data_IF_882361415400
#
_entry.id   IF_882361415400
#
_cell.length_a   1.000
_cell.length_b   1.000
_cell.length_c   1.000
_cell.angle_alpha   90.00
_cell.angle_beta   90.00
_cell.angle_gamma   90.00
#
_symmetry.space_group_name_H-M   'P 1'
#
loop_
_entity.id
_entity.type
_entity.pdbx_description
1 polymer ?
#
# COMPACT_ATOMS: atom_id res chain seq x y z
N UNK A 1 -12.65 14.30 -2.98
CA UNK A 1 -12.39 14.94 -2.07
C UNK A 1 -11.82 16.15 -2.26
N UNK A 2 -11.96 17.57 -1.81
CA UNK A 2 -11.19 19.10 -2.38
C UNK A 2 -9.96 18.45 -1.07
N UNK A 3 -8.97 18.51 -1.53
CA UNK A 3 -7.56 18.76 -0.45
C UNK A 3 -7.59 19.86 0.36
N UNK A 4 -7.45 19.73 1.59
CA UNK A 4 -7.44 20.62 2.74
C UNK A 4 -5.53 21.59 2.42
N UNK A 5 -5.75 22.57 2.01
CA UNK A 5 -4.84 23.70 2.06
C UNK A 5 -3.61 23.66 3.01
N UNK A 6 -2.52 23.35 2.58
CA UNK A 6 -1.14 22.98 3.19
C UNK A 6 -1.36 24.29 4.20
N UNK A 7 -2.00 25.81 4.38
CA UNK A 7 -1.95 26.45 5.23
C UNK A 7 -2.82 26.05 5.92
N UNK A 8 -4.17 25.37 5.90
CA UNK A 8 -4.91 25.31 6.73
C UNK A 8 -4.43 23.83 7.89
N UNK A 9 -3.64 23.47 7.44
CA UNK A 9 -2.81 22.34 8.36
C UNK A 9 -1.91 22.86 9.05
N UNK A 10 -1.36 24.28 8.92
CA UNK A 10 -0.70 25.08 9.68
C UNK A 10 -1.23 25.94 10.84
N UNK A 11 -2.60 25.92 10.34
CA UNK A 11 -3.24 26.89 11.26
C UNK A 11 -4.21 25.69 12.24
N UNK A 12 -4.19 24.66 11.54
CA UNK A 12 -4.83 23.95 13.01
C UNK A 12 -4.08 23.50 13.84
N UNK A 13 -2.85 23.70 13.38
CA UNK A 13 -1.41 23.20 14.20
C UNK A 13 -1.44 24.55 15.19
N UNK A 14 -1.98 25.26 14.75
CA UNK A 14 -1.47 26.71 16.23
C UNK A 14 -0.38 27.64 15.49
N UNK A 15 -0.12 26.93 14.27
CA UNK A 15 1.64 27.46 13.74
C UNK A 15 1.50 28.09 12.82
N UNK A 16 1.51 29.64 12.75
CA UNK A 16 1.91 30.81 11.93
C UNK A 16 3.11 31.40 11.50
N UNK A 17 3.56 30.31 10.20
CA UNK A 17 4.47 30.96 9.83
C UNK A 17 4.25 31.92 8.64
N UNK A 18 5.53 32.53 8.27
CA UNK A 18 5.45 34.15 7.22
C UNK A 18 4.57 33.40 6.18
N UNK A 19 4.41 34.50 5.47
CA UNK A 19 3.79 33.88 3.90
C UNK A 19 4.60 33.23 2.90
N UNK A 20 6.00 34.01 3.10
CA UNK A 20 7.31 33.56 1.86
C UNK A 20 7.69 31.71 2.87
N UNK A 21 7.83 31.89 4.56
CA UNK A 21 8.04 30.60 4.84
C UNK A 21 7.14 29.65 3.90
N UNK A 22 5.88 29.63 4.21
CA UNK A 22 4.93 29.25 3.54
C UNK A 22 5.38 28.35 2.42
N UNK A 23 5.32 29.51 1.61
CA UNK A 23 5.35 29.57 -0.24
C UNK A 23 6.89 28.35 -0.56
N UNK A 24 7.63 28.51 0.46
CA UNK A 24 9.30 27.98 0.22
C UNK A 24 8.51 26.55 0.50
N UNK A 25 7.97 26.52 1.89
CA UNK A 25 8.02 24.88 2.09
C UNK A 25 6.75 24.04 1.35
N UNK A 26 5.79 25.13 0.85
CA UNK A 26 4.81 24.54 -0.30
C UNK A 26 5.50 23.98 -1.42
N UNK A 27 6.56 24.95 -2.12
CA UNK A 27 7.17 24.31 -3.12
C UNK A 27 8.37 23.59 -3.03
N UNK A 28 8.69 22.71 -1.71
CA UNK A 28 9.24 21.52 -1.16
C UNK A 28 8.29 20.47 -1.20
N UNK A 29 6.97 20.46 -0.71
CA UNK A 29 5.85 19.78 -0.35
C UNK A 29 5.89 19.34 -2.36
N UNK A 30 5.81 19.50 -3.33
CA UNK A 30 5.01 19.67 -4.14
C UNK A 30 6.48 19.49 -4.80
N UNK A 31 7.35 19.69 -4.79
CA UNK A 31 8.86 19.43 -5.27
C UNK A 31 8.64 17.58 -4.90
N UNK A 32 8.70 17.35 -3.44
CA UNK A 32 9.06 16.12 -3.22
C UNK A 32 7.79 15.08 -3.73
N UNK A 33 6.70 15.36 -3.81
CA UNK A 33 5.72 14.68 -4.45
C UNK A 33 5.70 14.48 -5.90
N UNK A 34 6.00 15.30 -6.83
CA UNK A 34 6.35 15.66 -8.04
C UNK A 34 7.33 14.39 -8.64
N UNK A 35 8.76 14.56 -7.54
CA UNK A 35 9.58 13.76 -7.96
C UNK A 35 9.56 12.59 -7.37
N UNK A 36 8.81 12.04 -7.27
CA UNK A 36 8.54 10.42 -6.41
C UNK A 36 9.26 9.96 -5.13
N UNK A 37 8.38 9.72 -3.83
CA UNK A 37 9.33 9.65 -2.83
C UNK A 37 9.31 8.46 -2.69
N UNK A 38 10.12 7.86 -2.23
CA UNK A 38 10.97 6.41 -1.96
C UNK A 38 9.79 5.65 -0.68
N UNK A 39 9.53 4.46 -0.66
CA UNK A 39 8.60 4.04 0.32
C UNK A 39 9.02 4.40 2.11
N UNK A 40 10.90 4.55 1.57
CA UNK A 40 11.30 4.15 3.01
C UNK A 40 11.18 5.22 3.64
N UNK A 41 10.95 6.33 3.09
CA UNK A 41 11.10 7.71 3.39
C UNK A 41 9.55 8.62 3.28
N UNK A 42 8.41 7.99 2.44
CA UNK A 42 7.21 7.55 3.71
C UNK A 42 7.15 7.27 4.86
N UNK A 43 7.72 5.83 5.09
CA UNK A 43 7.25 5.08 6.41
C UNK A 43 8.10 6.19 7.47
N UNK A 44 9.37 6.74 7.25
CA UNK A 44 9.72 8.12 8.07
C UNK A 44 8.59 9.15 8.04
N UNK A 45 8.12 9.30 7.53
CA UNK A 45 6.82 10.82 7.58
C UNK A 45 5.79 10.13 8.09
N UNK A 46 5.27 9.02 7.91
CA UNK A 46 4.14 8.13 8.76
C UNK A 46 4.76 8.09 10.38
N UNK A 47 5.75 7.84 10.61
CA UNK A 47 6.50 7.56 12.02
C UNK A 47 6.50 9.28 12.48
N UNK A 48 6.63 9.79 11.75
CA UNK A 48 7.30 11.14 12.42
C UNK A 48 5.54 11.98 12.56
N UNK A 49 4.60 11.27 11.40
CA UNK A 49 2.67 11.98 11.44
C UNK A 49 2.59 11.54 12.98
N UNK A 50 2.95 10.72 13.45
CA UNK A 50 2.71 9.52 14.60
C UNK A 50 3.31 9.82 16.01
N UNK A 51 4.11 10.15 15.50
CA UNK A 51 4.95 11.16 16.66
C UNK A 51 5.86 9.86 17.48
N UNK A 52 6.63 9.20 16.68
CA UNK A 52 7.51 8.18 16.87
C UNK A 52 8.71 8.75 17.48
N UNK A 53 9.58 7.84 18.02
CA UNK A 53 10.47 8.79 18.51
C UNK A 53 11.93 8.31 17.54
N UNK A 54 12.92 8.77 17.74
CA UNK A 54 14.00 8.16 17.18
C UNK A 54 13.57 8.27 15.58
N UNK A 55 13.07 8.95 15.12
CA UNK A 55 13.73 9.20 13.47
C UNK A 55 14.76 9.65 12.92
N UNK A 56 15.54 9.28 12.25
CA UNK A 56 16.21 9.98 11.60
C UNK A 56 15.35 10.72 9.95
N UNK A 57 15.49 11.72 10.63
CA UNK A 57 14.83 13.11 9.09
C UNK A 57 15.91 14.16 8.64
N UNK A 58 17.04 13.59 8.72
CA UNK A 58 18.24 14.45 8.21
C UNK A 58 17.72 14.91 6.75
N UNK A 59 17.23 13.86 6.11
CA UNK A 59 16.74 13.52 4.77
C UNK A 59 15.85 14.42 4.39
N UNK A 60 14.88 14.91 5.08
CA UNK A 60 13.82 15.77 4.88
C UNK A 60 14.25 17.12 5.41
N UNK A 61 15.11 17.57 6.43
CA UNK A 61 15.90 18.56 6.55
C UNK A 61 16.67 19.37 5.36
N UNK A 62 17.20 18.42 5.07
CA UNK A 62 18.06 18.79 3.74
C UNK A 62 17.36 18.79 2.55
N UNK A 63 15.93 18.80 2.24
CA UNK A 63 15.14 19.03 1.40
C UNK A 63 14.87 19.95 1.40
N UNK A 64 13.94 20.69 2.94
CA UNK A 64 13.54 21.99 2.98
C UNK A 64 14.63 23.09 3.45
N UNK A 65 15.81 23.14 3.50
CA UNK A 65 16.81 23.74 3.89
C UNK A 65 16.47 23.98 2.34
N UNK A 66 16.74 23.54 1.00
CA UNK A 66 16.83 24.38 -0.17
C UNK A 66 16.09 25.57 -0.73
N UNK A 67 15.00 25.49 -0.13
CA UNK A 67 13.88 26.12 -0.36
C UNK A 67 13.43 27.09 0.83
N UNK A 68 13.58 26.75 2.24
CA UNK A 68 14.01 27.49 3.66
C UNK A 68 15.35 27.26 4.51
N UNK A 69 16.04 27.96 4.56
CA UNK A 69 17.37 27.80 4.69
C UNK A 69 17.17 27.85 6.51
N UNK A 70 15.99 28.53 7.18
CA UNK A 70 16.29 28.84 8.46
C UNK A 70 15.72 27.42 9.00
N UNK A 71 15.06 26.58 8.23
CA UNK A 71 14.75 25.02 8.91
C UNK A 71 15.64 24.39 9.94
N UNK A 72 15.28 24.08 10.91
CA UNK A 72 15.58 22.64 11.90
C UNK A 72 15.16 21.90 12.39
N UNK A 73 15.27 21.16 12.76
CA UNK A 73 14.59 19.93 13.38
C UNK A 73 14.72 20.09 14.43
N UNK A 74 15.75 21.03 15.55
CA UNK A 74 16.08 21.12 16.85
C UNK A 74 14.61 22.04 17.21
N UNK A 75 13.98 21.56 18.30
CA UNK A 75 12.97 21.98 18.98
C UNK A 75 11.70 22.71 18.26
N UNK A 76 11.52 21.95 16.44
CA UNK A 76 10.30 21.88 15.65
C UNK A 76 9.73 20.72 15.46
N UNK A 77 9.71 19.53 16.25
CA UNK A 77 9.04 18.63 16.20
C UNK A 77 7.26 18.90 15.64
N UNK A 78 6.65 19.44 16.40
CA UNK A 78 5.95 19.67 15.83
C UNK A 78 5.26 20.63 14.61
N UNK A 79 6.29 21.16 14.01
CA UNK A 79 6.67 21.96 12.58
C UNK A 79 6.63 20.95 12.06
N UNK A 80 7.71 19.77 12.09
CA UNK A 80 8.15 18.54 11.65
C UNK A 80 6.65 17.62 11.34
N UNK A 81 6.19 17.43 12.31
CA UNK A 81 4.86 16.89 12.15
C UNK A 81 3.51 17.46 11.05
N UNK A 82 3.67 18.64 11.26
CA UNK A 82 2.72 19.20 10.14
C UNK A 82 3.16 19.42 8.38
N UNK A 83 4.21 19.40 8.42
CA UNK A 83 5.32 19.19 7.59
C UNK A 83 4.92 17.92 6.53
N UNK A 84 4.94 16.72 7.93
CA UNK A 84 5.03 15.32 6.80
C UNK A 84 3.36 14.99 6.97
N UNK A 85 2.36 15.55 7.78
CA UNK A 85 0.54 15.47 7.36
C UNK A 85 1.07 15.82 5.98
N UNK A 86 1.27 17.37 5.65
CA UNK A 86 0.64 18.01 4.03
C UNK A 86 1.58 17.26 3.41
N UNK A 87 3.00 16.59 3.62
CA UNK A 87 3.17 15.48 2.62
C UNK A 87 2.62 14.53 1.96
N UNK A 88 2.00 14.01 2.95
CA UNK A 88 1.07 12.68 3.39
C UNK A 88 0.03 12.68 2.77
N UNK A 89 -0.63 14.36 3.09
CA UNK A 89 -1.82 14.65 2.05
C UNK A 89 -2.00 15.00 1.18
N UNK A 90 -0.82 15.52 0.19
CA UNK A 90 -0.34 15.46 -0.79
C UNK A 90 -0.45 14.22 -1.77
N UNK A 91 0.44 13.09 -0.88
CA UNK A 91 0.49 11.66 -1.76
C UNK A 91 -0.86 11.19 -1.92
N UNK A 92 -1.68 11.32 -0.80
CA UNK A 92 -3.05 10.28 -0.28
C UNK A 92 -4.14 11.24 -1.66
N UNK A 93 -3.86 12.43 -1.96
CA UNK A 93 -4.54 13.31 -2.99
C UNK A 93 -4.15 12.84 -4.49
N UNK A 94 -2.60 12.52 -4.46
CA UNK A 94 -2.22 12.11 -5.67
C UNK A 94 -2.63 10.81 -6.02
N UNK A 95 -3.20 10.02 -4.88
CA UNK A 95 -3.48 8.09 -4.60
C UNK A 95 -2.28 7.70 -5.02
N UNK A 96 -1.26 8.30 -4.11
CA UNK A 96 -0.59 6.55 -3.59
C UNK A 96 -0.10 5.88 -2.80
N UNK A 97 -0.83 4.52 -3.51
CA UNK A 97 -1.35 3.58 -2.71
C UNK A 97 -0.29 3.33 -1.28
N UNK A 98 0.92 3.22 -1.54
CA UNK A 98 2.10 2.61 -0.31
C UNK A 98 1.45 3.86 0.96
N UNK A 99 1.75 5.39 0.75
CA UNK A 99 1.44 5.91 1.31
C UNK A 99 -0.41 6.21 2.40
N UNK A 100 -1.12 6.11 1.40
CA UNK A 100 -2.31 5.56 1.84
C UNK A 100 -2.73 4.09 3.02
N UNK A 101 -1.63 3.21 2.45
CA UNK A 101 -1.86 2.10 3.34
C UNK A 101 -1.13 2.44 4.73
N UNK A 102 0.40 3.03 4.41
CA UNK A 102 0.85 3.12 5.34
C UNK A 102 0.39 4.10 6.56
N UNK A 103 -0.64 5.14 6.15
CA UNK A 103 -1.11 6.11 7.15
C UNK A 103 -2.21 4.97 7.49
N UNK A 104 -3.00 4.29 6.90
CA UNK A 104 -4.07 3.58 7.76
C UNK A 104 -3.61 2.44 8.67
N UNK A 105 -2.62 1.41 8.24
CA UNK A 105 -1.59 1.01 9.55
C UNK A 105 -0.91 0.99 10.36
N UNK A 106 -0.34 2.51 10.36
CA UNK A 106 0.16 3.36 11.36
C UNK A 106 -0.86 3.78 12.45
N UNK A 107 -1.87 3.89 12.55
CA UNK A 107 -3.13 4.58 12.96
C UNK A 107 -2.78 3.25 14.41
N UNK A 108 -2.38 2.31 14.18
CA UNK A 108 -3.16 1.18 14.62
C UNK A 108 -4.78 1.09 15.25
N UNK A 109 -5.87 0.70 14.14
CA UNK A 109 -6.84 0.61 14.45
C UNK A 109 -7.27 1.91 15.24
N UNK A 110 -6.75 2.96 15.37
CA UNK A 110 -7.13 4.27 16.14
C UNK A 110 -6.77 4.01 17.55
N UNK A 111 -6.06 3.01 17.53
CA UNK A 111 -5.28 3.02 18.94
C UNK A 111 -3.78 4.11 19.12
N UNK A 112 -3.31 4.60 18.16
CA UNK A 112 -2.61 5.87 17.50
C UNK A 112 -3.17 6.96 16.97
N UNK A 113 -3.23 7.68 17.67
CA UNK A 113 -4.55 9.01 17.45
C UNK A 113 -2.83 10.34 16.59
N UNK A 114 -3.15 11.15 15.50
CA UNK A 114 -1.63 12.04 15.24
C UNK A 114 -2.41 13.28 16.14
N UNK A 115 -1.27 13.66 16.61
CA UNK A 115 -1.24 15.31 17.37
C UNK A 115 -1.85 16.04 16.55
N UNK A 116 -1.38 15.89 15.13
CA UNK A 116 -1.61 17.10 13.98
C UNK A 116 -2.75 16.59 13.27
N UNK A 117 -3.67 17.48 12.70
CA UNK A 117 -4.26 17.00 11.67
C UNK A 117 -4.97 15.11 11.49
N UNK A 118 -5.77 15.04 12.35
CA UNK A 118 -6.21 13.46 12.47
C UNK A 118 -7.48 13.44 11.16
N UNK A 119 -7.96 14.36 10.49
CA UNK A 119 -8.47 14.36 9.28
C UNK A 119 -7.67 13.47 8.49
N UNK A 120 -6.62 13.54 8.48
CA UNK A 120 -5.68 12.43 7.35
C UNK A 120 -5.79 11.60 7.80
N UNK A 121 -6.71 10.61 8.57
CA UNK A 121 -6.24 9.27 8.95
C UNK A 121 -7.51 9.13 8.29
N UNK A 122 -8.58 9.69 8.44
CA UNK A 122 -10.18 9.28 8.11
C UNK A 122 -10.25 10.26 6.89
N UNK A 123 -9.41 10.57 5.95
CA UNK A 123 -9.10 10.32 4.07
C UNK A 123 -8.53 9.75 3.55
N UNK A 124 -7.28 9.10 4.75
CA UNK A 124 -6.46 7.78 3.85
C UNK A 124 -7.79 6.09 4.24
N UNK A 125 -8.66 6.42 5.28
CA UNK A 125 -9.80 5.73 5.12
C UNK A 125 -10.38 5.41 3.54
N UNK A 126 -10.68 6.43 3.47
CA UNK A 126 -11.71 6.60 2.86
C UNK A 126 -11.34 6.58 1.28
N UNK A 127 -10.15 6.80 0.88
CA UNK A 127 -9.31 6.73 -0.14
C UNK A 127 -8.74 5.37 -0.14
N UNK A 128 -8.45 4.28 0.44
CA UNK A 128 -8.05 3.02 0.41
C UNK A 128 -9.27 2.64 0.43
N UNK A 129 -10.80 2.65 0.82
CA UNK A 129 -12.06 1.97 0.34
C UNK A 129 -12.11 2.26 -0.90
N UNK A 130 -12.21 3.38 -1.01
CA UNK A 130 -12.83 3.76 -2.76
C UNK A 130 -11.36 3.05 -3.76
N UNK A 131 -10.62 3.37 -3.56
CA UNK A 131 -9.18 2.67 -4.56
C UNK A 131 -9.13 1.11 -4.25
N UNK A 132 -9.71 0.80 -3.24
CA UNK A 132 -9.57 -1.09 -3.35
C UNK A 132 -10.69 -1.50 -4.28
N UNK A 133 -12.11 -0.19 -4.44
CA UNK A 133 -13.02 -0.81 -5.19
C UNK A 133 -12.50 -0.69 -6.89
N UNK A 134 -12.14 0.49 -6.84
CA UNK A 134 -11.68 1.21 -8.20
C UNK A 134 -10.35 0.18 -9.15
N UNK A 135 -9.56 -0.06 -8.33
CA UNK A 135 -8.55 -0.96 -8.28
C UNK A 135 -9.14 -2.49 -9.40
N UNK A 136 -9.79 -2.89 -8.43
CA UNK A 136 -10.54 -4.09 -8.89
C UNK A 136 -11.55 -4.28 -9.40
N UNK A 137 -11.99 -2.80 -10.28
CA UNK A 137 -13.20 -2.82 -11.06
C UNK A 137 -12.83 -3.62 -12.22
N UNK A 138 -13.56 -4.23 -13.26
CA UNK A 138 -13.15 -4.62 -14.79
C UNK A 138 -12.99 -3.59 -15.55
N UNK A 139 -11.91 -4.10 -15.90
CA UNK A 139 -11.13 -3.12 -17.33
C UNK A 139 -11.80 -3.75 -18.89
N UNK A 140 -12.12 -2.52 -19.25
CA UNK A 140 -12.51 -2.64 -20.62
C UNK A 140 -11.01 -2.85 -21.48
N UNK A 141 -10.87 -4.35 -22.27
CA UNK A 141 -9.99 -4.80 -22.84
C UNK A 141 -10.29 -4.31 -24.02
N UNK A 142 -9.34 -3.54 -24.91
CA UNK A 142 -9.37 -3.18 -26.38
C UNK A 142 -9.71 -4.45 -27.24
N UNK A 143 -10.78 -5.02 -27.59
CA UNK A 143 -11.09 -6.60 -28.29
C UNK A 143 -10.08 -6.34 -29.81
N UNK A 144 -10.17 -5.27 -30.51
CA UNK A 144 -10.26 -5.28 -31.96
C UNK A 144 -8.52 -3.97 -32.06
N UNK A 145 -7.64 -4.80 -32.24
CA UNK A 145 -6.37 -3.86 -32.97
C UNK A 145 -6.43 -3.56 -34.17
N UNK A 146 -6.74 -2.60 -34.32
CA UNK A 146 -6.95 -2.00 -35.54
C UNK A 146 -5.44 -1.54 -36.21
N UNK A 147 -5.72 -2.13 -37.32
CA UNK A 147 -4.20 -1.89 -38.22
C UNK A 147 -4.40 -0.56 -38.48
N UNK A 148 -2.78 0.10 -38.05
CA UNK A 148 -2.42 1.74 -38.97
C UNK A 148 -2.27 1.26 -40.14
N UNK A 149 -3.05 1.96 -41.76
CA UNK A 149 -2.68 2.90 -42.09
C UNK A 149 -3.77 2.89 -43.48
N UNK A 150 -3.84 4.25 -43.24
CA UNK A 150 -4.26 4.42 -45.16
C UNK A 150 -2.69 4.64 -45.60
N UNK A 151 -2.63 3.60 -46.63
CA UNK A 151 -1.60 3.33 -46.99
C UNK A 151 -0.88 4.67 -47.95
N UNK A 152 0.06 5.10 -47.80
CA UNK A 152 0.29 6.29 -48.52
C UNK A 152 1.10 6.07 -49.56
N UNK A 153 1.83 4.65 -49.62
CA UNK A 153 2.83 4.30 -50.40
C UNK A 153 2.15 4.07 -51.70
N UNK A 154 0.96 3.72 -51.65
CA UNK A 154 0.28 4.08 -52.90
C UNK A 154 -0.15 4.51 -53.80
N UNK A 155 0.23 5.50 -53.27
CA UNK A 155 0.13 6.67 -54.68
C UNK A 155 1.44 7.38 -54.92
N UNK A 156 2.38 6.80 -54.16
CA UNK A 156 3.98 7.12 -54.56
C UNK A 156 4.49 5.93 -55.80
N UNK A 157 3.59 5.25 -55.88
CA UNK A 157 4.18 3.94 -56.50
C UNK A 157 3.68 4.30 -58.25
N UNK A 158 2.34 4.78 -57.67
CA UNK A 158 1.73 5.33 -59.36
C UNK A 158 2.66 6.44 -59.92
N UNK A 159 3.15 7.52 -59.21
CA UNK A 159 3.93 8.01 -59.68
C UNK A 159 5.20 8.13 -60.03
N UNK A 160 5.75 7.11 -60.61
CA UNK A 160 7.08 6.67 -61.00
C UNK A 160 7.11 6.20 -62.06
N UNK A 161 8.50 7.49 -63.25
CA UNK A 161 8.46 6.90 -64.42
C UNK A 161 9.42 6.05 -64.53
N UNK A 162 8.85 5.17 -65.46
CA UNK A 162 9.71 4.17 -66.44
C UNK A 162 11.02 4.38 -66.60
N UNK A 163 12.34 3.49 -65.69
CA UNK A 163 13.87 3.99 -65.57
C UNK A 163 14.14 4.57 -64.33
N UNK A 164 13.67 5.15 -63.46
CA UNK A 164 13.66 5.82 -62.59
C UNK A 164 13.93 5.15 -61.25
N UNK A 165 15.12 4.47 -61.41
CA UNK A 165 16.37 3.56 -60.38
C UNK A 165 15.83 4.33 -58.62
N UNK A 166 16.11 5.69 -58.91
CA UNK A 166 16.23 6.64 -57.63
C UNK A 166 15.18 6.72 -56.49
N UNK A 167 13.97 6.89 -57.68
CA UNK A 167 12.91 6.74 -57.37
C UNK A 167 12.11 5.59 -56.94
N UNK A 168 12.61 4.86 -57.71
CA UNK A 168 12.13 3.46 -57.10
C UNK A 168 12.80 2.98 -55.90
N UNK A 169 13.71 3.26 -55.49
CA UNK A 169 14.66 2.87 -54.23
C UNK A 169 14.30 3.54 -53.50
N UNK A 170 14.55 4.89 -53.38
CA UNK A 170 13.66 5.78 -52.34
C UNK A 170 11.70 5.32 -52.07
N UNK A 171 11.24 4.97 -52.99
CA UNK A 171 9.64 4.39 -52.62
C UNK A 171 10.07 2.73 -51.76
N UNK A 172 10.57 1.70 -52.20
CA UNK A 172 11.27 0.73 -51.50
C UNK A 172 11.37 1.13 -50.08
N UNK A 173 12.13 2.01 -49.82
CA UNK A 173 12.40 2.29 -48.52
C UNK A 173 11.36 3.20 -47.37
N UNK A 174 10.36 4.15 -48.26
CA UNK A 174 9.53 4.58 -47.48
C UNK A 174 8.32 3.12 -47.41
N UNK A 175 8.29 2.06 -48.48
CA UNK A 175 7.86 0.88 -47.92
C UNK A 175 7.68 -0.04 -46.62
N UNK A 176 9.58 -0.19 -46.48
CA UNK A 176 9.99 -0.60 -45.60
C UNK A 176 10.02 -0.13 -44.37
N UNK A 177 9.39 1.33 -44.63
CA UNK A 177 10.09 2.16 -43.13
C UNK A 177 8.22 2.12 -42.91
N UNK A 178 7.49 2.28 -43.68
CA UNK A 178 6.11 2.19 -43.69
C UNK A 178 5.30 0.69 -42.58
N UNK A 179 6.10 -0.04 -43.37
CA UNK A 179 5.98 -1.41 -42.80
C UNK A 179 6.46 -1.84 -41.23
N UNK A 180 7.58 -1.50 -41.34
CA UNK A 180 8.44 -1.36 -40.08
C UNK A 180 7.51 -0.50 -39.04
N UNK A 181 6.94 0.32 -39.13
CA UNK A 181 6.19 1.14 -38.67
C UNK A 181 5.05 0.58 -38.26
N UNK A 182 4.15 0.07 -38.94
CA UNK A 182 3.21 -0.54 -38.74
C UNK A 182 3.02 -1.41 -37.76
N UNK A 183 4.44 -2.65 -38.38
CA UNK A 183 4.30 -3.65 -37.33
C UNK A 183 5.26 -3.37 -35.86
N UNK A 184 5.74 -2.07 -35.65
CA UNK A 184 5.83 -1.85 -34.53
C UNK A 184 4.48 -1.19 -33.68
N UNK A 185 3.72 -0.69 -34.23
CA UNK A 185 2.62 -0.11 -33.62
C UNK A 185 1.59 -1.68 -33.24
N UNK A 186 1.64 -2.26 -34.34
CA UNK A 186 0.75 -3.55 -33.74
C UNK A 186 1.25 -4.51 -33.00
N UNK A 187 2.87 -4.57 -32.67
CA UNK A 187 3.48 -5.33 -31.54
C UNK A 187 2.97 -4.68 -30.70
N UNK A 188 2.93 -3.01 -30.44
CA UNK A 188 3.05 -2.53 -28.83
C UNK A 188 1.56 -2.72 -28.25
N UNK A 189 0.48 -2.44 -29.72
CA UNK A 189 -0.96 -2.41 -29.46
C UNK A 189 -1.42 -3.79 -28.78
N UNK A 190 -0.69 -5.14 -29.54
CA UNK A 190 -0.29 -6.26 -28.74
C UNK A 190 -0.19 -6.76 -27.31
N UNK A 191 1.17 -5.92 -27.36
CA UNK A 191 1.50 -6.22 -26.22
C UNK A 191 0.62 -5.77 -24.74
N UNK A 192 0.55 -4.28 -24.95
CA UNK A 192 -0.71 -3.86 -24.19
C UNK A 192 -1.70 -4.70 -23.97
N UNK A 193 -2.46 -4.92 -25.29
CA UNK A 193 -3.66 -5.57 -24.70
C UNK A 193 -3.47 -7.07 -24.15
N UNK A 194 -2.23 -7.69 -24.01
CA UNK A 194 -1.74 -8.84 -23.51
C UNK A 194 -1.35 -8.64 -22.22
N UNK A 195 -0.59 -7.47 -21.97
CA UNK A 195 -0.47 -7.15 -20.88
C UNK A 195 -1.68 -6.85 -19.75
N UNK A 196 -2.78 -6.41 -20.06
CA UNK A 196 -4.40 -6.20 -19.66
C UNK A 196 -4.75 -7.12 -19.24
N UNK A 197 -4.82 -8.12 -20.27
CA UNK A 197 -5.69 -9.44 -20.30
C UNK A 197 -5.03 -10.04 -19.28
N UNK A 198 -3.51 -10.27 -19.37
CA UNK A 198 -2.92 -11.04 -18.09
C UNK A 198 -2.97 -10.66 -16.30
N UNK A 199 -2.99 -9.31 -16.91
CA UNK A 199 -3.25 -8.48 -15.26
C UNK A 199 -5.11 -8.68 -14.90
N UNK A 200 -6.17 -9.01 -15.98
CA UNK A 200 -6.71 -9.63 -15.19
C UNK A 200 -7.17 -10.63 -15.08
N UNK A 201 -6.82 -11.69 -15.66
CA UNK A 201 -6.42 -13.12 -15.30
C UNK A 201 -5.75 -13.17 -14.39
N UNK A 202 -4.69 -12.93 -13.71
CA UNK A 202 -4.22 -12.90 -12.27
C UNK A 202 -4.87 -12.29 -11.39
N UNK A 203 -6.08 -11.25 -11.65
CA UNK A 203 -6.96 -10.65 -10.19
C UNK A 203 -8.22 -11.76 -10.33
N UNK A 204 -8.66 -12.31 -11.37
CA UNK A 204 -9.65 -13.36 -11.18
C UNK A 204 -9.22 -14.71 -10.70
N UNK A 205 -7.79 -15.09 -10.43
CA UNK A 205 -7.10 -15.97 -9.90
C UNK A 205 -7.10 -15.78 -8.47
N UNK A 206 -6.81 -14.23 -8.32
CA UNK A 206 -6.49 -13.99 -6.58
C UNK A 206 -7.87 -14.25 -6.09
N UNK A 207 -8.72 -13.49 -6.84
CA UNK A 207 -10.23 -13.64 -6.07
C UNK A 207 -11.01 -15.04 -5.99
N UNK A 208 -10.71 -15.85 -7.25
CA UNK A 208 -11.08 -17.29 -7.06
C UNK A 208 -10.33 -18.38 -6.07
N UNK A 209 -9.43 -17.85 -5.60
CA UNK A 209 -8.32 -18.35 -4.46
C UNK A 209 -8.95 -17.98 -3.42
N UNK A 210 -9.63 -16.67 -3.08
CA UNK A 210 -10.11 -16.13 -1.68
C UNK A 210 -11.13 -16.51 -1.93
N UNK A 211 -11.99 -16.98 -2.33
CA UNK A 211 -13.59 -17.54 -2.35
C UNK A 211 -13.05 -19.37 -2.02
N UNK A 212 -12.23 -19.84 -2.69
CA UNK A 212 -11.61 -21.35 -2.46
C UNK A 212 -11.61 -21.05 -1.09
N UNK A 213 -10.52 -20.53 -0.35
CA UNK A 213 -10.53 -20.30 0.86
C UNK A 213 -11.36 -19.58 2.22
N UNK A 214 -12.34 -19.08 1.59
CA UNK A 214 -13.18 -18.94 2.58
C UNK A 214 -14.58 -19.56 2.79
N UNK A 215 -14.76 -20.37 1.79
CA UNK A 215 -15.65 -21.64 1.34
C UNK A 215 -14.84 -22.93 2.22
N UNK A 216 -13.86 -23.16 1.58
CA UNK A 216 -13.44 -24.46 2.32
C UNK A 216 -13.00 -24.00 3.38
N UNK A 217 -13.05 -23.39 4.59
CA UNK A 217 -13.08 -22.64 6.12
C UNK A 217 -11.53 -23.56 6.34
N UNK A 218 -10.54 -23.33 5.60
CA UNK A 218 -9.27 -24.15 5.91
C UNK A 218 -8.08 -23.26 5.83
N UNK A 219 -7.39 -23.16 7.11
CA UNK A 219 -5.86 -22.44 6.72
C UNK A 219 -4.58 -23.00 5.74
N UNK A 220 -4.16 -21.92 4.88
CA UNK A 220 -3.25 -22.48 3.88
C UNK A 220 -1.93 -22.40 4.72
N UNK A 221 -1.75 -21.65 5.49
CA UNK A 221 -0.57 -21.57 6.40
C UNK A 221 -0.62 -23.13 7.16
N UNK A 222 -1.50 -23.56 8.01
CA UNK A 222 -1.71 -24.65 9.31
C UNK A 222 -1.93 -25.37 8.49
N UNK A 223 -2.22 -25.77 7.09
CA UNK A 223 -2.98 -27.11 6.60
C UNK A 223 -3.99 -27.74 7.41
N UNK A 224 -4.96 -26.58 8.63
CA UNK A 224 -5.90 -27.23 9.14
C UNK A 224 -7.43 -26.74 9.48
N UNK A 225 -8.49 -27.03 9.54
CA UNK A 225 -9.71 -26.57 9.27
C UNK A 225 -9.59 -25.07 10.57
N UNK A 226 -10.46 -24.13 10.22
CA UNK A 226 -10.61 -23.29 11.09
C UNK A 226 -11.22 -23.67 12.60
N UNK A 227 -12.20 -24.41 12.49
CA UNK A 227 -12.60 -25.38 13.32
C UNK A 227 -11.85 -25.74 14.42
N UNK A 228 -10.59 -26.35 13.77
CA UNK A 228 -9.98 -26.81 14.92
C UNK A 228 -9.05 -25.83 15.96
N UNK A 229 -9.12 -24.58 15.72
CA UNK A 229 -8.88 -23.38 16.71
C UNK A 229 -9.50 -23.38 18.14
N UNK A 230 -8.51 -23.16 18.90
CA UNK A 230 -9.25 -23.12 20.53
C UNK A 230 -10.27 -21.78 20.41
N UNK A 231 -9.34 -20.27 20.09
CA UNK A 231 -9.82 -18.88 20.23
C UNK A 231 -10.42 -18.32 18.97
N UNK A 232 -11.14 -17.23 18.60
CA UNK A 232 -11.44 -16.78 17.58
C UNK A 232 -10.13 -15.95 17.49
N UNK A 233 -9.24 -15.37 18.78
CA UNK A 233 -7.89 -14.39 18.39
C UNK A 233 -7.13 -15.40 17.83
N UNK A 234 -7.06 -16.66 18.14
CA UNK A 234 -6.13 -17.10 16.78
C UNK A 234 -6.20 -17.68 15.61
N UNK A 235 -7.36 -17.88 15.51
CA UNK A 235 -8.18 -17.56 14.36
C UNK A 235 -7.89 -16.96 13.09
N UNK A 236 -7.95 -15.31 14.28
CA UNK A 236 -7.88 -13.84 13.38
C UNK A 236 -6.16 -14.02 12.71
N UNK A 237 -5.36 -14.26 13.64
CA UNK A 237 -3.74 -14.08 13.14
C UNK A 237 -3.77 -14.97 12.27
N UNK A 238 -4.06 -16.33 11.97
CA UNK A 238 -3.88 -17.26 10.87
C UNK A 238 -4.90 -16.70 9.50
N UNK A 239 -5.86 -16.47 10.30
CA UNK A 239 -6.77 -15.59 8.98
C UNK A 239 -6.08 -14.57 7.91
N UNK A 240 -5.99 -13.92 8.55
CA UNK A 240 -4.93 -12.39 8.30
C UNK A 240 -3.54 -12.75 7.13
N UNK A 241 -2.75 -13.92 7.75
CA UNK A 241 -1.87 -14.25 7.02
C UNK A 241 -2.22 -14.67 5.85
N UNK A 242 -3.36 -15.61 6.06
CA UNK A 242 -3.55 -16.65 4.56
C UNK A 242 -4.53 -15.55 3.99
N UNK A 243 -5.43 -14.59 4.42
CA UNK A 243 -6.04 -13.82 3.09
C UNK A 243 -4.73 -13.15 2.79
N UNK A 244 -4.26 -12.26 3.49
CA UNK A 244 -2.97 -11.51 2.94
C UNK A 244 -2.25 -12.07 1.60
N UNK A 245 -2.11 -13.42 1.90
CA UNK A 245 -0.81 -13.72 1.62
C UNK A 245 -1.43 -14.70 -0.01
N UNK A 246 -2.83 -14.58 -0.16
CA UNK A 246 -3.70 -14.28 -1.43
C UNK A 246 -3.91 -12.91 -1.78
N UNK A 247 -4.26 -11.97 -1.40
CA UNK A 247 -3.55 -10.94 -1.63
C UNK A 247 -2.71 -10.02 -2.19
N UNK A 248 -1.93 -10.36 -3.42
CA UNK A 248 -1.21 -9.74 -4.01
C UNK A 248 -0.99 -8.43 -5.00
N UNK A 249 -2.09 -8.49 -5.88
CA UNK A 249 -2.35 -7.40 -7.11
C UNK A 249 -2.43 -6.05 -6.70
N UNK A 250 -3.01 -5.93 -5.71
CA UNK A 250 -3.57 -4.52 -5.21
C UNK A 250 -2.81 -4.07 -3.28
N UNK A 251 -2.66 -3.25 -3.23
CA UNK A 251 -1.71 -2.64 -2.48
C UNK A 251 -3.10 -2.86 -0.79
N UNK A 252 -4.58 -2.54 -1.04
CA UNK A 252 -5.08 -2.64 -0.59
C UNK A 252 -6.71 -4.04 -0.54
N UNK A 253 -5.65 -4.95 -1.29
CA UNK A 253 -7.12 -6.00 -1.24
C UNK A 253 -8.26 -5.79 -1.29
N UNK A 254 -9.31 -6.54 -1.46
CA UNK A 254 -10.29 -6.35 -1.66
C UNK A 254 -11.45 -6.30 -0.45
N UNK A 255 -12.39 -4.57 -0.92
CA UNK A 255 -12.67 -4.18 0.38
C UNK A 255 -13.49 -5.03 1.07
N UNK A 256 -14.35 -6.22 0.71
CA UNK A 256 -14.56 -7.41 1.38
C UNK A 256 -13.82 -7.96 2.16
N UNK A 257 -12.41 -7.48 2.26
CA UNK A 257 -11.34 -8.34 3.16
C UNK A 257 -11.92 -8.37 4.42
N UNK A 258 -12.63 -7.17 5.26
CA UNK A 258 -13.34 -7.63 6.92
C UNK A 258 -14.21 -8.67 7.04
N UNK A 259 -15.40 -8.34 6.29
CA UNK A 259 -16.32 -9.40 6.11
C UNK A 259 -15.78 -11.28 5.56
N UNK A 260 -14.41 -11.08 5.15
CA UNK A 260 -13.85 -12.36 4.99
C UNK A 260 -13.04 -12.92 5.94
N UNK A 261 -12.41 -12.50 6.63
CA UNK A 261 -12.05 -12.38 7.85
C UNK A 261 -13.04 -12.75 9.11
N UNK A 262 -14.01 -12.10 9.23
CA UNK A 262 -14.72 -12.10 10.35
C UNK A 262 -15.88 -13.86 10.00
N UNK A 263 -16.18 -14.32 8.71
CA UNK A 263 -16.31 -15.29 8.06
C UNK A 263 -15.32 -16.67 8.48
N UNK A 264 -13.82 -16.14 8.21
CA UNK A 264 -12.98 -16.82 8.71
C UNK A 264 -13.16 -17.06 10.26
N UNK A 265 -12.89 -16.17 11.39
CA UNK A 265 -12.48 -16.02 12.44
C UNK A 265 -14.39 -17.00 12.83
N UNK A 266 -15.15 -16.84 12.78
CA UNK A 266 -16.47 -17.42 12.78
C UNK A 266 -16.32 -18.44 12.88
N UNK A 267 -15.70 -19.65 12.24
CA UNK A 267 -15.49 -20.89 11.82
C UNK A 267 -14.91 -21.29 12.74
N UNK A 268 -14.20 -20.32 14.00
CA UNK A 268 -13.47 -21.42 15.01
C UNK A 268 -14.35 -21.71 16.05
N UNK A 269 -13.69 -22.41 17.32
CA UNK A 269 -14.92 -22.65 18.44
C UNK A 269 -15.33 -21.57 18.91
N UNK A 270 -16.64 -21.39 19.37
CA UNK A 270 -17.38 -20.84 19.61
C UNK A 270 -17.10 -20.19 21.24
N UNK A 271 -16.67 -19.43 21.61
CA UNK A 271 -17.45 -19.23 22.91
C UNK A 271 -18.46 -18.57 23.39
N UNK A 272 -19.12 -18.59 24.69
CA UNK A 272 -19.75 -17.47 24.61
C UNK A 272 -19.99 -16.43 24.29
N UNK A 273 -18.73 -15.33 25.01
CA UNK A 273 -18.58 -14.41 24.24
C UNK A 273 -17.12 -14.08 23.74
N UNK A 274 -17.18 -12.87 22.93
CA UNK A 274 -15.60 -13.34 22.24
C UNK A 274 -15.19 -11.52 22.66
N UNK A 275 -14.42 -11.18 24.12
CA UNK A 275 -14.22 -9.74 24.28
C UNK A 275 -13.11 -9.69 23.61
N UNK A 276 -12.80 -8.59 23.31
CA UNK A 276 -11.02 -8.27 23.37
C UNK A 276 -10.13 -8.65 24.70
N UNK A 277 -9.33 -9.46 23.81
CA UNK A 277 -8.03 -9.65 24.56
C UNK A 277 -6.68 -9.03 24.45
N UNK A 278 -5.97 -9.15 25.61
CA UNK A 278 -4.71 -8.26 25.66
C UNK A 278 -3.86 -9.62 24.29
N UNK A 279 -3.37 -8.37 23.60
CA UNK A 279 -2.58 -8.72 22.37
C UNK A 279 -1.40 -9.88 23.06
N UNK A 280 -0.59 -9.78 23.94
CA UNK A 280 0.12 -10.66 24.51
C UNK A 280 -0.32 -12.29 25.00
N UNK A 281 -1.33 -12.22 25.41
CA UNK A 281 -2.22 -13.36 25.68
C UNK A 281 -2.66 -13.79 24.26
N UNK A 282 -3.24 -13.48 23.19
CA UNK A 282 -3.30 -13.75 22.12
C UNK A 282 -2.41 -14.46 21.28
N UNK A 283 -1.34 -13.81 21.33
CA UNK A 283 0.10 -14.70 20.43
C UNK A 283 0.76 -15.52 21.34
N UNK A 284 0.93 -15.32 22.86
CA UNK A 284 1.68 -16.31 23.54
C UNK A 284 0.30 -17.84 23.29
N UNK A 285 -1.01 -17.42 23.00
CA UNK A 285 -1.82 -19.04 22.81
C UNK A 285 -1.23 -19.90 21.71
N UNK A 286 -0.47 -19.09 20.49
CA UNK A 286 -0.70 -19.79 19.37
C UNK A 286 1.16 -20.38 19.41
N UNK A 287 0.98 -21.70 19.28
CA UNK A 287 2.27 -22.70 19.16
C UNK A 287 3.20 -21.96 18.35
N UNK A 288 4.38 -22.18 19.12
CA UNK A 288 5.57 -21.55 18.14
C UNK A 288 6.00 -22.21 17.14
N UNK A 289 5.47 -23.75 16.87
CA UNK A 289 5.48 -24.50 15.76
C UNK A 289 4.54 -23.80 14.58
N UNK A 290 3.76 -23.01 15.32
CA UNK A 290 2.54 -22.74 13.87
C UNK A 290 2.71 -21.49 13.75
N UNK A 291 3.26 -20.34 14.92
CA UNK A 291 3.78 -19.47 14.61
C UNK A 291 5.24 -19.02 13.63
N UNK A 292 5.96 -20.21 13.38
CA UNK A 292 6.79 -20.50 12.35
C UNK A 292 6.48 -20.70 10.89
N UNK A 293 5.41 -21.43 10.89
CA UNK A 293 5.12 -21.72 9.21
C UNK A 293 4.03 -20.18 8.84
N UNK A 294 3.87 -19.71 10.12
CA UNK A 294 3.20 -18.19 8.68
C UNK A 294 4.52 -17.02 8.48
N UNK A 295 3.86 -16.71 6.83
CA UNK A 295 4.69 -16.07 6.22
C UNK A 295 4.27 -14.47 6.55
N UNK A 296 5.02 -13.89 7.56
CA UNK A 296 5.37 -12.75 7.50
C UNK A 296 6.80 -11.82 7.26
N UNK A 297 6.80 -10.91 6.96
CA UNK A 297 7.51 -10.08 6.69
C UNK A 297 7.75 -8.70 7.33
N UNK A 298 8.85 -9.27 8.70
CA UNK A 298 8.96 -8.11 9.61
C UNK A 298 9.80 -7.27 9.03
N UNK A 299 10.33 -7.52 8.35
CA UNK A 299 11.95 -6.85 8.07
C UNK A 299 11.48 -5.88 6.61
N UNK A 300 10.63 -5.77 6.04
CA UNK A 300 10.12 -4.56 4.81
C UNK A 300 9.22 -3.51 5.57
N UNK A 301 8.69 -3.75 6.74
CA UNK A 301 7.99 -2.19 7.83
C UNK A 301 8.42 -2.13 9.12
N UNK A 302 9.12 -0.64 9.49
CA UNK A 302 9.58 -0.94 10.78
C UNK A 302 8.71 -1.48 12.10
N UNK A 303 8.79 -1.72 12.78
CA UNK A 303 8.28 -2.13 13.90
C UNK A 303 6.98 -1.20 14.48
N UNK A 304 7.41 0.17 14.50
CA UNK A 304 6.69 1.38 14.64
C UNK A 304 5.40 1.50 14.06
N UNK A 305 5.44 1.02 12.49
CA UNK A 305 4.61 1.06 11.92
C UNK A 305 3.64 -0.19 11.65
N UNK A 306 4.32 -1.45 12.05
CA UNK A 306 2.91 -2.37 12.06
C UNK A 306 3.81 -3.45 13.05
N UNK A 307 2.99 -2.88 14.22
CA UNK A 307 2.94 -3.70 15.55
C UNK A 307 2.69 -5.10 15.37
N UNK A 308 1.63 -5.70 15.02
CA UNK A 308 0.88 -7.10 15.15
C UNK A 308 1.74 -7.97 14.28
N UNK A 309 2.61 -7.73 13.09
CA UNK A 309 3.81 -8.61 13.22
C UNK A 309 4.84 -8.69 13.09
N UNK A 310 5.17 -7.45 14.23
CA UNK A 310 6.49 -7.57 14.63
C UNK A 310 6.23 -7.87 16.37
N UNK A 311 4.89 -8.52 16.81
CA UNK A 311 4.25 -9.42 17.80
C UNK A 311 4.52 -10.75 17.58
N UNK A 312 3.68 -10.63 16.44
CA UNK A 312 4.12 -12.49 15.60
C UNK A 312 5.83 -12.64 15.61
N UNK A 313 6.24 -11.99 14.92
CA UNK A 313 7.76 -12.08 14.66
C UNK A 313 8.57 -12.26 16.02
N UNK A 314 8.62 -11.40 17.57
CA UNK A 314 9.20 -11.55 18.21
C UNK A 314 8.77 -12.54 19.13
N UNK A 315 7.58 -13.01 19.29
CA UNK A 315 6.55 -14.67 19.89
C UNK A 315 7.44 -15.75 19.09
N UNK A 316 7.69 -15.35 17.89
CA UNK A 316 8.28 -16.45 16.70
C UNK A 316 9.92 -16.93 17.30
N UNK A 317 10.44 -16.05 17.85
CA UNK A 317 11.87 -15.93 17.62
C UNK A 317 12.69 -15.95 19.36
N UNK A 318 11.91 -15.01 20.63
CA UNK A 318 11.94 -14.91 21.34
C UNK A 318 11.49 -15.88 22.61
N UNK A 319 10.05 -16.34 22.10
CA UNK A 319 9.13 -17.38 22.65
C UNK A 319 8.16 -16.20 23.30
N UNK A 320 7.24 -17.60 23.69
CA UNK A 320 5.87 -16.96 24.90
C UNK A 320 6.42 -16.13 26.29
N UNK A 321 5.77 -15.00 26.48
CA UNK A 321 5.70 -14.41 27.27
C UNK A 321 7.13 -13.59 28.07
N UNK A 322 8.13 -13.53 26.69
CA UNK A 322 9.74 -12.85 26.88
C UNK A 322 9.40 -11.73 26.38
N UNK A 323 8.95 -11.69 25.03
CA UNK A 323 9.00 -10.60 23.98
C UNK A 323 8.28 -9.49 24.68
N UNK A 324 6.80 -9.16 25.03
CA UNK A 324 6.42 -8.18 25.56
C UNK A 324 7.60 -6.68 25.69
N UNK A 325 8.32 -6.74 26.30
CA UNK A 325 9.09 -5.39 27.05
C UNK A 325 9.45 -5.31 24.97
N UNK A 326 10.65 -6.35 24.58
CA UNK A 326 11.12 -5.46 23.22
C UNK A 326 9.73 -5.40 22.55
N UNK A 327 9.10 -5.45 22.61
CA UNK A 327 7.73 -5.05 21.36
C UNK A 327 7.37 -4.17 22.22
N UNK A 328 7.34 -3.37 23.06
CA UNK A 328 7.00 -2.09 23.69
C UNK A 328 8.11 -0.71 23.35
N UNK A 329 9.12 -1.36 23.44
CA UNK A 329 10.45 -0.39 23.15
C UNK A 329 10.45 -0.25 21.52
N UNK A 330 10.37 -1.12 20.86
CA UNK A 330 10.50 -1.01 19.19
C UNK A 330 9.00 0.15 18.92
N UNK A 331 7.79 -0.23 19.75
CA UNK A 331 6.86 -0.35 18.53
C UNK A 331 6.07 1.53 20.06
N UNK A 332 6.32 1.22 20.50
CA UNK A 332 5.82 2.19 21.66
C UNK A 332 4.70 1.99 22.14
N UNK A 333 3.76 0.77 21.66
CA UNK A 333 2.59 0.53 22.17
C UNK A 333 2.64 -0.56 22.99
N UNK A 334 1.65 -0.61 23.89
CA UNK A 334 2.06 -1.82 25.75
C UNK A 334 1.26 -3.01 24.58
N UNK A 335 1.91 -4.24 24.81
CA UNK A 335 1.64 -5.65 24.77
C UNK A 335 0.35 -6.08 25.76
N UNK A 336 -0.07 -4.92 26.27
CA UNK A 336 -1.24 -5.32 27.27
C UNK A 336 -2.75 -4.65 26.43
N UNK A 337 -2.48 -4.40 25.61
CA UNK A 337 -3.88 -3.38 24.76
C UNK A 337 -4.61 -4.74 24.48
N UNK A 338 -5.66 -4.13 24.57
CA UNK A 338 -6.73 -4.94 24.16
C UNK A 338 -7.70 -5.16 22.86
N UNK A 339 -7.71 -5.90 21.76
CA UNK A 339 -8.25 -5.69 20.65
C UNK A 339 -9.21 -6.93 20.44
N UNK A 340 -10.42 -6.79 19.66
CA UNK A 340 -11.07 -7.54 19.40
C UNK A 340 -10.85 -8.34 18.08
N UNK A 341 -11.12 -9.50 17.51
CA UNK A 341 -10.72 -10.77 16.77
C UNK A 341 -10.25 -9.86 15.27
N UNK A 342 -12.10 -9.38 14.96
CA UNK A 342 -11.38 -9.08 13.66
C UNK A 342 -11.23 -7.84 13.60
N UNK A 343 -10.58 -6.68 14.64
CA UNK A 343 -9.68 -5.52 14.70
C UNK A 343 -8.59 -5.92 14.55
N UNK A 344 -7.65 -7.15 15.08
CA UNK A 344 -6.42 -7.55 15.26
C UNK A 344 -6.39 -8.27 13.75
N UNK A 345 -7.58 -9.38 13.58
CA UNK A 345 -7.21 -9.64 12.05
C UNK A 345 -7.06 -8.38 10.86
N UNK A 346 -7.40 -7.75 10.75
CA UNK A 346 -7.87 -6.60 9.67
C UNK A 346 -6.72 -5.55 9.78
N UNK A 347 -5.75 -5.41 11.10
CA UNK A 347 -5.02 -5.22 11.20
C UNK A 347 -3.34 -5.35 10.99
N UNK A 348 -3.75 -6.80 11.30
CA UNK A 348 -2.26 -7.70 10.70
C UNK A 348 -2.09 -8.00 9.10
N UNK A 349 -3.72 -8.16 8.81
CA UNK A 349 -3.44 -8.37 7.13
C UNK A 349 -3.01 -7.43 6.44
N UNK A 350 -3.48 -5.71 6.90
CA UNK A 350 -3.24 -4.65 6.20
C UNK A 350 -1.46 -4.32 6.45
N UNK A 351 -1.26 -4.81 7.39
CA UNK A 351 0.60 -4.94 7.89
C UNK A 351 1.18 -5.78 7.01
N UNK A 352 0.40 -7.08 6.59
CA UNK A 352 1.14 -7.81 5.95
C UNK A 352 0.96 -7.42 4.08
N UNK A 353 0.01 -6.81 4.02
CA UNK A 353 0.14 -6.12 2.63
C UNK A 353 1.10 -5.00 2.19
N UNK A 354 1.34 -3.90 3.46
CA UNK A 354 2.02 -3.33 3.29
C UNK A 354 3.31 -3.84 3.19
N UNK A 355 3.76 -5.10 3.63
CA UNK A 355 4.74 -5.63 3.54
C UNK A 355 5.04 -6.72 2.75
N UNK A 356 3.98 -6.36 1.86
CA UNK A 356 4.09 -7.70 0.75
C UNK A 356 4.95 -6.65 -0.50
N UNK A 357 4.34 -5.87 -0.82
CA UNK A 357 4.69 -4.97 -2.30
C UNK A 357 5.46 -4.23 -1.76
N UNK A 358 7.03 -5.14 -2.12
CA UNK A 358 8.65 -3.99 -2.00
C UNK A 358 8.57 -4.85 -3.77
#
# INVERSE_FOLDING_TARGET
MAATPFADIYSGATLQPTADVLSARIATVDRLVKGGIEEAKIIDLVGCFYGSPSLDLNWLRDELVRDDSTFSLINRERETQVIAAGILNSLTNAHNDFAILAIVVGSFSGLREPTVFPQLVVDAHSAMNRLSVSQRAEKDIPIRISAMSDAKVGKILEDIAEDDFAATLAALKEVRNEAAASAKTMAAATTNALSLLSGEVEMLREETQMLWWIFGGHSRALERSFSTFTSQHQAAVIAAVDLATLSRRTYFGPVAAPAMLDRAINAAKKQKSTPAQRLINVIDSIPRTDLQKLKIFPDSVPARIAPVMTAVDLARTLGAGVWGVRFEELTGISANVELEPLTLSAQLYREHLLGQVV
#
